data_IF_999870225068
#
_entry.id   IF_999870225068
#
_cell.length_a   1.000
_cell.length_b   1.000
_cell.length_c   1.000
_cell.angle_alpha   90.00
_cell.angle_beta   90.00
_cell.angle_gamma   90.00
#
_symmetry.space_group_name_H-M   'P 1'
#
loop_
_entity.id
_entity.type
_entity.pdbx_description
1 polymer ?
#
# COMPACT_ATOMS: atom_id res chain seq x y z
N UNK A 1 -36.77 22.27 22.74
CA UNK A 1 -37.46 21.66 21.93
C UNK A 1 -36.93 21.55 20.48
N UNK A 2 -36.08 20.27 20.35
CA UNK A 2 -35.32 20.13 19.42
C UNK A 2 -36.34 19.97 17.82
N UNK A 3 -35.34 20.57 17.08
CA UNK A 3 -36.00 20.83 15.38
C UNK A 3 -34.40 20.35 14.74
N UNK A 4 -35.12 19.22 14.73
CA UNK A 4 -33.96 17.83 13.69
C UNK A 4 -35.15 17.63 12.60
N UNK A 5 -34.59 18.07 11.67
CA UNK A 5 -35.17 18.18 10.34
C UNK A 5 -35.31 16.62 9.70
N UNK A 6 -35.87 16.21 9.18
CA UNK A 6 -36.08 14.40 8.78
C UNK A 6 -35.22 14.02 7.27
N UNK A 7 -34.19 13.84 7.23
CA UNK A 7 -33.70 13.12 6.58
C UNK A 7 -34.42 11.81 5.51
N UNK A 8 -34.91 12.28 4.49
CA UNK A 8 -36.02 11.52 4.27
C UNK A 8 -35.72 11.51 2.89
N UNK A 9 -34.73 10.37 2.41
CA UNK A 9 -33.64 10.47 1.05
C UNK A 9 -33.12 9.17 0.48
N UNK A 10 -32.61 8.75 1.14
CA UNK A 10 -31.67 6.92 0.72
C UNK A 10 -32.21 5.89 1.07
N UNK A 11 -33.22 5.67 0.99
CA UNK A 11 -33.71 4.15 0.76
C UNK A 11 -32.57 3.20 -0.07
N UNK A 12 -31.98 2.71 0.67
CA UNK A 12 -30.98 1.97 -0.41
C UNK A 12 -32.47 0.65 -0.75
N UNK A 13 -33.44 0.68 -1.35
CA UNK A 13 -34.18 0.28 -2.28
C UNK A 13 -33.58 -0.78 -3.27
N UNK A 14 -32.83 -1.87 -3.61
CA UNK A 14 -32.72 -2.96 -4.24
C UNK A 14 -30.89 -2.31 -4.85
N UNK A 15 -30.39 -2.62 -3.79
CA UNK A 15 -28.71 -3.58 -4.69
C UNK A 15 -29.55 -5.16 -4.82
N UNK A 16 -30.08 -5.33 -5.97
CA UNK A 16 -29.85 -6.74 -6.06
C UNK A 16 -29.29 -7.51 -5.04
N UNK A 17 -29.84 -8.05 -4.18
CA UNK A 17 -29.57 -9.27 -2.90
C UNK A 17 -28.10 -10.38 -3.77
N UNK A 18 -26.86 -9.83 -3.51
CA UNK A 18 -25.48 -10.75 -3.76
C UNK A 18 -26.11 -11.85 -2.84
N UNK A 19 -27.11 -12.41 -3.33
CA UNK A 19 -27.00 -13.91 -2.21
C UNK A 19 -27.24 -15.02 -3.74
N UNK A 20 -27.20 -15.10 -4.72
CA UNK A 20 -27.00 -15.88 -5.71
C UNK A 20 -25.78 -15.86 -6.31
N UNK A 21 -24.86 -17.06 -6.03
CA UNK A 21 -23.56 -17.15 -6.63
C UNK A 21 -22.47 -16.12 -5.83
N UNK A 22 -20.94 -16.99 -6.06
CA UNK A 22 -19.91 -16.89 -5.48
C UNK A 22 -19.12 -15.38 -5.25
N UNK A 23 -20.17 -14.32 -5.16
CA UNK A 23 -19.43 -13.17 -5.37
C UNK A 23 -17.65 -12.37 -4.34
N UNK A 24 -18.51 -12.71 -3.09
CA UNK A 24 -17.37 -12.72 -1.96
C UNK A 24 -16.15 -13.71 -2.44
N UNK A 25 -15.83 -14.78 -3.25
CA UNK A 25 -14.79 -14.84 -3.71
C UNK A 25 -13.93 -14.32 -4.99
N UNK A 26 -14.71 -13.67 -5.35
CA UNK A 26 -14.27 -12.29 -6.08
C UNK A 26 -13.04 -11.41 -5.57
N UNK A 27 -13.16 -10.91 -4.64
CA UNK A 27 -12.46 -10.22 -3.89
C UNK A 27 -11.47 -11.01 -3.79
N UNK A 28 -11.24 -12.10 -2.64
CA UNK A 28 -9.77 -12.77 -2.43
C UNK A 28 -9.35 -13.20 -3.53
N UNK A 29 -10.22 -13.77 -4.56
CA UNK A 29 -9.15 -14.67 -6.00
C UNK A 29 -8.04 -13.01 -6.78
N UNK A 30 -9.01 -11.75 -7.01
CA UNK A 30 -8.96 -10.74 -7.84
C UNK A 30 -7.56 -9.85 -6.35
N UNK A 31 -7.67 -10.29 -5.21
CA UNK A 31 -6.67 -9.99 -4.64
C UNK A 31 -5.01 -10.54 -4.95
N UNK A 32 -5.35 -12.11 -4.80
CA UNK A 32 -4.21 -13.09 -4.90
C UNK A 32 -3.73 -12.64 -6.61
N UNK A 33 -4.74 -12.46 -7.86
CA UNK A 33 -4.58 -12.25 -8.65
C UNK A 33 -3.15 -10.93 -9.24
N UNK A 34 -3.90 -10.03 -8.27
CA UNK A 34 -3.30 -8.45 -8.41
C UNK A 34 -1.83 -8.77 -7.96
N UNK A 35 -1.74 -9.46 -6.95
CA UNK A 35 0.07 -9.69 -5.93
C UNK A 35 0.60 -10.25 -6.82
N UNK A 36 0.25 -11.45 -7.77
CA UNK A 36 0.66 -12.17 -8.81
C UNK A 36 1.28 -11.54 -9.72
N UNK A 37 0.35 -10.30 -10.17
CA UNK A 37 0.46 -9.05 -11.49
C UNK A 37 1.74 -8.48 -10.94
N UNK A 38 1.55 -8.15 -9.30
CA UNK A 38 2.73 -6.63 -8.57
C UNK A 38 3.85 -7.59 -9.45
N UNK A 39 3.89 -8.82 -8.24
CA UNK A 39 5.59 -9.66 -8.41
C UNK A 39 6.01 -10.06 -10.12
N UNK A 40 5.56 -10.17 -11.26
CA UNK A 40 5.67 -9.90 -12.60
C UNK A 40 5.90 -8.85 -12.69
N UNK A 41 5.30 -7.43 -12.75
CA UNK A 41 6.19 -6.51 -13.20
C UNK A 41 7.31 -5.76 -11.99
N UNK A 42 7.45 -6.17 -10.87
CA UNK A 42 8.65 -5.98 -10.35
C UNK A 42 9.77 -6.87 -10.73
N UNK A 43 9.02 -8.22 -10.87
CA UNK A 43 10.40 -9.00 -11.58
C UNK A 43 10.59 -8.37 -13.13
N UNK A 44 10.20 -8.01 -13.89
CA UNK A 44 10.55 -7.39 -14.89
C UNK A 44 11.49 -6.12 -14.67
N UNK A 45 10.95 -5.65 -14.09
CA UNK A 45 11.47 -4.24 -13.43
C UNK A 45 13.37 -4.47 -13.44
N UNK A 46 12.64 -5.44 -12.23
CA UNK A 46 14.41 -5.87 -11.78
C UNK A 46 15.30 -6.54 -13.10
N UNK A 47 14.92 -7.18 -14.21
CA UNK A 47 15.69 -7.57 -15.09
C UNK A 47 16.11 -6.68 -15.49
N UNK A 48 16.31 -5.37 -15.65
CA UNK A 48 16.87 -4.24 -16.36
C UNK A 48 17.77 -3.85 -15.76
N UNK A 49 18.57 -3.29 -16.61
CA UNK A 49 20.36 -3.05 -15.76
C UNK A 49 20.19 -1.82 -15.22
N UNK A 50 21.00 -1.66 -13.99
CA UNK A 50 20.90 -0.71 -13.48
C UNK A 50 21.98 0.23 -14.01
N UNK A 51 22.44 0.26 -15.11
CA UNK A 51 23.73 1.17 -15.51
C UNK A 51 24.89 1.22 -15.53
N UNK A 52 25.15 2.71 -15.95
CA UNK A 52 26.94 1.80 -15.65
C UNK A 52 27.12 2.50 -14.05
N UNK A 53 28.84 2.40 -14.04
CA UNK A 53 29.07 2.11 -12.33
C UNK A 53 28.82 3.43 -11.87
N UNK A 54 29.02 4.83 -11.97
CA UNK A 54 28.60 6.01 -11.44
C UNK A 54 26.95 5.73 -11.39
N UNK A 55 25.94 5.43 -12.07
CA UNK A 55 24.86 5.50 -12.02
C UNK A 55 24.28 4.33 -10.68
N UNK A 56 24.84 3.14 -10.66
CA UNK A 56 24.77 2.55 -9.18
C UNK A 56 25.65 2.83 -8.07
N UNK A 57 26.10 3.20 -8.24
CA UNK A 57 26.76 4.35 -6.98
C UNK A 57 26.15 5.22 -5.96
N UNK A 58 25.88 6.31 -7.16
CA UNK A 58 24.46 7.50 -6.73
C UNK A 58 23.15 6.44 -6.69
N UNK A 59 22.48 5.14 -7.26
CA UNK A 59 21.77 4.66 -6.60
C UNK A 59 21.80 4.21 -5.17
N UNK A 60 23.29 3.41 -5.32
CA UNK A 60 23.44 2.58 -3.69
C UNK A 60 22.96 3.74 -2.54
N UNK A 61 23.63 5.32 -3.11
CA UNK A 61 23.42 5.81 -2.00
C UNK A 61 22.23 6.64 -1.15
N UNK A 62 21.60 6.61 -2.34
CA UNK A 62 19.46 6.68 -2.35
C UNK A 62 19.09 5.86 -1.94
N UNK A 63 19.39 4.27 -2.12
CA UNK A 63 18.34 3.43 -1.20
C UNK A 63 18.84 3.08 0.13
N UNK A 64 20.43 3.44 0.69
CA UNK A 64 20.98 3.53 1.79
C UNK A 64 20.39 4.23 2.32
N UNK A 65 19.98 5.97 2.08
CA UNK A 65 19.31 6.97 2.24
C UNK A 65 18.04 6.86 2.52
N UNK A 66 17.53 6.55 1.89
CA UNK A 66 15.82 6.07 1.95
C UNK A 66 15.52 4.67 3.33
N UNK A 67 16.88 3.59 2.91
CA UNK A 67 16.60 3.32 4.05
C UNK A 67 16.73 3.49 5.47
N UNK A 68 17.85 4.37 6.05
CA UNK A 68 17.81 4.82 7.04
C UNK A 68 16.53 5.50 7.82
N UNK A 69 15.92 5.85 6.25
CA UNK A 69 15.09 6.96 6.63
C UNK A 69 13.42 6.62 7.05
N UNK A 70 13.17 4.88 6.54
CA UNK A 70 11.87 4.25 6.46
C UNK A 70 12.24 3.53 7.73
N UNK A 71 13.23 3.33 8.25
CA UNK A 71 13.92 2.53 9.95
C UNK A 71 13.53 3.44 10.64
N UNK A 72 13.43 5.25 10.64
CA UNK A 72 13.49 5.68 11.82
C UNK A 72 11.77 6.31 11.43
N UNK A 73 11.14 6.37 10.55
CA UNK A 73 10.08 6.62 10.04
C UNK A 73 9.21 5.58 10.50
N UNK A 74 9.40 4.18 10.79
CA UNK A 74 8.48 3.06 10.30
C UNK A 74 8.64 2.54 12.23
N UNK A 75 9.80 2.85 12.85
CA UNK A 75 9.97 3.00 14.50
C UNK A 75 9.05 3.93 15.28
N UNK A 76 9.06 5.18 15.00
CA UNK A 76 7.84 6.42 15.07
C UNK A 76 6.94 6.14 14.59
N UNK A 77 6.19 6.15 13.81
CA UNK A 77 5.09 5.79 13.30
C UNK A 77 4.45 3.97 14.28
N UNK A 78 5.31 3.41 14.14
CA UNK A 78 4.78 2.19 14.85
C UNK A 78 4.83 2.29 16.74
N UNK A 79 5.14 3.49 16.91
CA UNK A 79 5.27 3.87 18.75
C UNK A 79 3.65 4.46 18.29
N UNK A 80 3.50 5.29 17.35
CA UNK A 80 2.51 6.31 17.56
C UNK A 80 0.71 5.24 17.53
N UNK A 81 1.18 4.18 16.48
CA UNK A 81 -0.01 3.47 16.09
C UNK A 81 -0.22 2.32 17.58
N UNK A 82 0.99 1.78 17.74
CA UNK A 82 0.75 0.77 19.34
C UNK A 82 -0.13 2.29 20.01
N UNK A 83 0.46 3.47 20.48
CA UNK A 83 -0.48 4.18 21.49
C UNK A 83 -2.03 4.60 21.17
N UNK A 84 -1.93 4.32 19.42
CA UNK A 84 -3.68 4.02 19.10
C UNK A 84 -4.79 2.80 19.93
N UNK A 85 -3.82 2.15 19.44
CA UNK A 85 -4.56 1.01 19.49
C UNK A 85 -4.56 0.53 21.35
N UNK A 86 -3.75 1.04 21.87
CA UNK A 86 -3.93 1.12 23.07
C UNK A 86 -5.36 1.65 23.90
N UNK A 87 -5.35 2.96 23.45
CA UNK A 87 -6.72 4.05 23.38
C UNK A 87 -7.44 3.47 22.76
N UNK A 88 -7.89 2.53 21.94
CA UNK A 88 -9.30 1.67 21.49
C UNK A 88 -9.47 0.85 22.07
N UNK A 89 -8.53 0.06 22.72
CA UNK A 89 -8.83 -1.36 23.51
C UNK A 89 -9.36 -0.46 25.27
N UNK A 90 -8.70 0.50 25.75
CA UNK A 90 -9.47 0.99 26.62
C UNK A 90 -10.50 1.62 26.50
N UNK A 91 -11.04 2.54 25.15
CA UNK A 91 -12.17 2.87 24.74
C UNK A 91 -13.70 1.63 24.69
N UNK A 92 -12.84 0.99 24.20
CA UNK A 92 -13.64 -0.83 23.86
C UNK A 92 -13.75 -1.46 25.27
N UNK A 93 -13.20 -1.33 26.01
CA UNK A 93 -13.38 -1.82 27.84
C UNK A 93 -14.37 -0.91 28.27
N UNK A 94 -14.20 0.43 28.17
CA UNK A 94 -15.33 1.08 28.78
C UNK A 94 -16.60 1.37 27.68
N UNK A 95 -16.87 0.25 26.79
CA UNK A 95 -18.17 0.29 26.27
C UNK A 95 -18.51 1.50 25.05
N UNK A 96 -17.41 1.86 24.84
CA UNK A 96 -17.65 3.13 24.00
C UNK A 96 -17.34 2.57 22.34
N UNK A 97 -16.89 1.61 22.35
CA UNK A 97 -16.34 0.91 21.29
C UNK A 97 -16.28 -0.57 20.99
N UNK A 98 -16.67 -1.33 19.69
CA UNK A 98 -16.90 -2.50 20.10
C UNK A 98 -15.10 -3.26 19.61
N UNK A 99 -15.02 -4.39 20.37
CA UNK A 99 -14.09 -5.23 20.07
C UNK A 99 -13.14 -5.70 18.61
N UNK A 100 -14.03 -5.65 17.69
CA UNK A 100 -13.73 -6.01 16.30
C UNK A 100 -13.13 -5.05 15.76
N UNK A 101 -13.03 -3.50 15.97
CA UNK A 101 -12.66 -2.56 15.13
C UNK A 101 -10.84 -2.16 15.83
N UNK A 102 -10.64 -2.70 17.18
CA UNK A 102 -9.72 -3.00 17.39
C UNK A 102 -8.52 -3.78 16.41
N UNK A 103 -9.22 -4.73 16.30
CA UNK A 103 -8.83 -6.01 15.56
C UNK A 103 -8.89 -5.40 13.72
N UNK A 104 -9.68 -5.22 13.50
CA UNK A 104 -9.67 -4.19 12.12
C UNK A 104 -8.76 -3.36 11.68
N UNK A 105 -8.35 -2.07 12.77
CA UNK A 105 -7.73 -1.24 12.97
C UNK A 105 -6.04 -1.97 12.90
N UNK A 106 -5.84 -2.56 14.00
CA UNK A 106 -4.75 -3.51 14.00
C UNK A 106 -4.33 -4.40 12.25
N UNK A 107 -4.91 -4.94 11.58
CA UNK A 107 -4.78 -5.59 10.48
C UNK A 107 -4.77 -4.75 9.53
N UNK A 108 -5.45 -3.46 9.38
CA UNK A 108 -4.97 -2.51 8.22
C UNK A 108 -3.87 -1.62 8.51
N UNK A 109 -3.04 -1.07 9.90
CA UNK A 109 -2.43 -0.67 9.76
C UNK A 109 -1.22 -1.17 9.45
N UNK A 110 -0.98 -2.62 9.94
CA UNK A 110 0.29 -3.65 9.49
C UNK A 110 -0.05 -3.52 7.93
N UNK A 111 -0.90 -4.17 7.38
CA UNK A 111 -1.16 -3.68 5.62
C UNK A 111 -0.56 -2.32 4.99
N UNK A 112 -0.93 -1.58 5.59
CA UNK A 112 -0.36 -0.30 4.90
C UNK A 112 0.77 0.13 5.56
N UNK A 113 1.26 -0.25 6.66
CA UNK A 113 2.88 -0.50 6.74
C UNK A 113 4.55 -1.15 5.97
N UNK A 114 3.36 -2.69 5.61
CA UNK A 114 3.67 -3.14 4.25
C UNK A 114 3.99 -2.90 2.82
N UNK A 115 2.62 -2.20 2.92
CA UNK A 115 2.69 -1.34 1.51
C UNK A 115 3.51 -0.29 1.47
N UNK A 116 4.05 0.55 2.22
CA UNK A 116 5.08 1.62 2.20
C UNK A 116 6.28 0.88 2.25
N UNK A 117 6.55 -0.13 2.99
CA UNK A 117 7.67 -0.63 2.76
C UNK A 117 8.27 -0.98 1.67
N UNK A 118 6.99 -1.92 0.96
CA UNK A 118 7.74 -2.81 -0.21
C UNK A 118 7.55 -1.57 -1.48
N UNK A 119 6.85 -0.22 -1.63
CA UNK A 119 6.87 1.02 -2.57
C UNK A 119 7.98 1.49 -2.48
N UNK A 120 8.29 1.68 -1.16
CA UNK A 120 9.78 2.43 -1.27
C UNK A 120 11.05 1.77 -1.69
N UNK A 121 11.12 0.73 -0.95
CA UNK A 121 11.94 -0.29 -1.91
C UNK A 121 11.92 -0.35 -3.26
N UNK A 122 10.99 -0.76 -4.21
CA UNK A 122 10.72 -1.25 -5.20
C UNK A 122 11.11 0.69 -6.06
N UNK A 123 10.24 1.67 -5.33
CA UNK A 123 10.99 2.97 -6.20
C UNK A 123 12.21 3.02 -6.10
N UNK A 124 12.96 2.61 -5.35
CA UNK A 124 14.59 3.05 -5.06
C UNK A 124 15.56 2.46 -5.91
N UNK A 125 15.08 0.60 -6.04
CA UNK A 125 15.54 0.07 -7.40
C UNK A 125 15.23 0.74 -8.44
N UNK A 126 14.12 0.98 -8.72
CA UNK A 126 13.81 1.39 -10.00
C UNK A 126 14.20 2.31 -10.60
N UNK A 127 14.56 3.20 -9.74
CA UNK A 127 15.26 5.08 -10.21
C UNK A 127 15.72 5.03 -11.23
N UNK A 128 17.25 3.89 -10.72
CA UNK A 128 18.59 3.90 -11.85
C UNK A 128 18.02 3.07 -13.34
N UNK A 129 17.46 2.23 -13.19
CA UNK A 129 17.23 1.47 -14.17
C UNK A 129 16.04 2.29 -15.30
N UNK A 130 15.02 3.13 -14.73
CA UNK A 130 14.42 3.71 -15.74
C UNK A 130 15.67 4.51 -15.86
N UNK A 131 16.71 5.11 -15.61
CA UNK A 131 17.35 6.24 -16.58
C UNK A 131 18.11 5.03 -16.94
N UNK A 132 18.53 4.11 -16.79
CA UNK A 132 19.41 3.57 -17.99
C UNK A 132 18.13 3.32 -19.29
N UNK A 133 17.56 3.05 -19.21
CA UNK A 133 16.65 2.42 -20.11
C UNK A 133 16.55 3.73 -21.32
N UNK A 134 16.02 4.84 -20.06
CA UNK A 134 15.80 6.15 -20.94
C UNK A 134 17.00 6.81 -21.67
N UNK A 135 18.21 6.31 -21.54
CA UNK A 135 19.65 6.34 -22.50
C UNK A 135 19.01 5.59 -23.89
N UNK A 136 18.31 4.37 -23.65
CA UNK A 136 18.03 4.00 -25.27
C UNK A 136 17.08 4.13 -26.01
N UNK A 137 16.07 4.77 -25.31
CA UNK A 137 14.61 5.41 -25.40
C UNK A 137 13.79 5.79 -24.47
N UNK A 138 13.29 7.28 -24.78
CA UNK A 138 11.99 7.36 -23.80
C UNK A 138 10.65 6.65 -23.64
N UNK A 139 10.40 5.43 -24.89
CA UNK A 139 9.51 4.56 -24.32
C UNK A 139 9.91 3.49 -23.48
N UNK A 140 11.33 3.30 -23.93
CA UNK A 140 11.79 2.29 -22.63
C UNK A 140 11.69 2.46 -21.25
N UNK A 141 11.85 3.74 -21.11
CA UNK A 141 12.09 4.61 -19.76
C UNK A 141 10.50 4.65 -19.26
N UNK A 142 9.86 5.12 -19.79
CA UNK A 142 8.46 5.14 -19.28
C UNK A 142 8.12 3.51 -18.98
N UNK A 143 8.10 2.75 -19.76
CA UNK A 143 7.92 1.62 -19.47
C UNK A 143 8.06 1.02 -18.44
N UNK A 144 9.27 0.79 -18.03
CA UNK A 144 9.82 0.52 -16.47
C UNK A 144 9.59 1.46 -15.47
N UNK A 145 9.13 2.72 -15.58
CA UNK A 145 8.43 3.69 -14.41
C UNK A 145 7.48 3.29 -13.93
N UNK A 146 6.51 3.05 -15.25
CA UNK A 146 4.89 2.68 -15.24
C UNK A 146 5.10 1.14 -14.40
N UNK A 147 6.00 0.34 -15.09
CA UNK A 147 6.07 -1.04 -14.36
C UNK A 147 6.73 -1.23 -13.21
N UNK A 148 7.42 -0.57 -12.32
CA UNK A 148 7.70 -0.11 -11.44
C UNK A 148 6.73 0.36 -10.03
N UNK A 149 5.10 1.35 -10.67
CA UNK A 149 4.48 1.48 -10.25
C UNK A 149 3.32 0.44 -10.04
N UNK A 150 3.35 -0.33 -10.48
CA UNK A 150 2.40 -1.23 -11.16
C UNK A 150 2.55 -2.48 -10.76
#
# INVERSE_FOLDING_TARGET
MNTIIPFQGFTFAAMPAITEAPAWFLAPVGAVLALIAALLFFKSVMSHTEGDPEMIRIAKAVRDGAGAYLGRQNRIITGVFVALLVLLVVMAAGGLQDFWTVGGVAVAGLLSGLCGYFGMKTATNASARTTAAAKESLNQGLTVAFRAGA
#
